data_IF_785244379344
#
_entry.id   IF_785244379344
#
_cell.length_a   1.000
_cell.length_b   1.000
_cell.length_c   1.000
_cell.angle_alpha   90.00
_cell.angle_beta   90.00
_cell.angle_gamma   90.00
#
_symmetry.space_group_name_H-M   'P 1'
#
loop_
_entity.id
_entity.type
_entity.pdbx_description
1 polymer ?
#
# COMPACT_ATOMS: atom_id res chain seq x y z
N UNK A 1 9.53 -29.53 8.51
CA UNK A 1 9.14 -28.96 6.76
C UNK A 1 10.33 -28.14 6.50
N UNK A 2 10.61 -28.01 5.43
CA UNK A 2 11.41 -27.19 4.38
C UNK A 2 11.51 -25.75 5.07
N UNK A 3 11.93 -25.18 5.18
CA UNK A 3 11.99 -23.47 5.39
C UNK A 3 11.22 -23.09 4.66
N UNK A 4 11.29 -23.14 3.65
CA UNK A 4 10.49 -22.75 1.98
C UNK A 4 9.14 -22.95 2.19
N UNK A 5 8.59 -23.74 2.79
CA UNK A 5 7.61 -24.51 2.74
C UNK A 5 6.29 -23.30 3.70
N UNK A 6 7.75 -23.46 5.02
CA UNK A 6 7.47 -22.67 6.36
C UNK A 6 6.82 -21.34 6.06
N UNK A 7 7.85 -20.77 4.98
CA UNK A 7 7.27 -19.31 5.02
C UNK A 7 6.32 -19.23 4.26
N UNK A 8 6.17 -19.94 2.84
CA UNK A 8 4.76 -19.63 2.20
C UNK A 8 3.78 -20.00 2.64
N UNK A 9 3.49 -21.48 3.81
CA UNK A 9 2.52 -21.22 4.28
C UNK A 9 1.58 -20.26 5.26
N UNK A 10 3.22 -19.65 6.36
CA UNK A 10 3.02 -18.71 7.32
C UNK A 10 2.39 -17.61 6.26
N UNK A 11 2.57 -16.77 5.23
CA UNK A 11 2.88 -15.77 4.63
C UNK A 11 1.20 -16.14 4.05
N UNK A 12 0.78 -17.48 3.51
CA UNK A 12 -0.25 -17.39 3.08
C UNK A 12 -1.26 -17.26 3.83
N UNK A 13 -1.03 -17.78 4.83
CA UNK A 13 -2.21 -17.99 6.02
C UNK A 13 -2.22 -16.55 6.56
N UNK A 14 -1.02 -15.58 6.58
CA UNK A 14 -1.66 -14.08 6.77
C UNK A 14 -1.90 -13.63 5.42
N UNK A 15 -1.91 -13.77 4.52
CA UNK A 15 -2.62 -13.09 3.03
C UNK A 15 -3.73 -13.57 3.14
N UNK A 16 -4.44 -14.94 3.90
CA UNK A 16 -5.91 -15.05 3.25
C UNK A 16 -6.66 -14.91 4.57
N UNK A 17 -6.19 -14.56 5.89
CA UNK A 17 -7.44 -13.72 7.17
C UNK A 17 -6.69 -12.15 7.70
N UNK A 18 -6.23 -11.60 6.59
CA UNK A 18 -5.89 -10.35 6.80
C UNK A 18 -6.87 -9.31 6.17
N UNK A 19 -7.81 -8.61 7.10
CA UNK A 19 -8.77 -7.30 6.50
C UNK A 19 -8.09 -6.60 7.12
N UNK A 20 -8.48 -5.02 6.22
CA UNK A 20 -7.87 -4.02 6.55
C UNK A 20 -6.91 -2.97 5.68
N UNK A 21 -6.19 -3.57 5.31
CA UNK A 21 -5.20 -2.81 4.36
C UNK A 21 -3.54 -2.79 5.07
N UNK A 22 -2.54 -2.33 4.31
CA UNK A 22 -1.06 -2.36 4.36
C UNK A 22 -0.40 -2.23 6.11
N UNK A 23 -1.07 -1.56 6.67
CA UNK A 23 -0.44 -1.70 8.48
C UNK A 23 -1.17 -3.07 9.62
N UNK A 24 -2.44 -3.01 8.94
CA UNK A 24 -3.21 -4.45 9.49
C UNK A 24 -2.51 -5.57 9.60
N UNK A 25 -1.90 -5.59 8.25
CA UNK A 25 -1.12 -6.76 7.62
C UNK A 25 0.52 -6.76 8.62
N UNK A 26 1.30 -5.58 8.57
CA UNK A 26 2.46 -5.41 9.55
C UNK A 26 2.10 -6.18 10.81
N UNK A 27 1.00 -5.27 11.52
CA UNK A 27 1.29 -6.09 12.54
C UNK A 27 0.92 -7.51 12.65
N UNK A 28 0.05 -8.18 12.01
CA UNK A 28 0.19 -10.04 11.80
C UNK A 28 0.81 -10.19 11.60
N UNK A 29 2.16 -9.62 10.59
CA UNK A 29 3.50 -10.14 10.21
C UNK A 29 4.14 -9.81 11.40
N UNK A 30 4.21 -8.73 11.93
CA UNK A 30 5.10 -8.87 13.52
C UNK A 30 4.29 -9.89 14.16
N UNK A 31 3.30 -9.90 14.74
CA UNK A 31 3.10 -11.03 15.48
C UNK A 31 3.18 -12.67 15.26
N UNK A 32 3.42 -12.82 13.96
CA UNK A 32 3.80 -14.12 13.48
C UNK A 32 5.47 -14.39 13.29
N UNK A 33 5.87 -13.50 12.74
CA UNK A 33 7.56 -13.74 13.00
C UNK A 33 8.06 -13.47 13.68
N UNK A 34 8.25 -12.40 14.70
CA UNK A 34 8.92 -11.78 15.82
C UNK A 34 7.96 -12.37 17.30
N UNK A 35 7.29 -12.31 17.35
CA UNK A 35 6.63 -12.88 18.30
C UNK A 35 6.50 -14.67 18.38
N UNK A 36 5.91 -15.51 17.56
CA UNK A 36 5.75 -16.95 17.39
C UNK A 36 6.52 -17.40 16.80
N UNK A 37 7.43 -17.05 15.37
CA UNK A 37 8.46 -17.82 15.20
C UNK A 37 9.77 -17.31 15.16
N UNK A 38 9.81 -16.19 15.78
CA UNK A 38 11.32 -15.61 16.46
C UNK A 38 12.17 -15.62 15.20
N UNK A 39 11.69 -15.48 13.81
CA UNK A 39 12.53 -15.37 12.59
C UNK A 39 13.19 -14.01 12.62
N UNK A 40 13.09 -13.06 13.00
CA UNK A 40 13.32 -11.82 12.89
C UNK A 40 13.22 -11.11 14.56
N UNK A 41 14.19 -9.97 14.80
CA UNK A 41 13.54 -9.67 16.50
C UNK A 41 12.80 -7.98 16.21
N UNK A 42 12.46 -7.19 17.28
CA UNK A 42 11.41 -6.44 17.14
C UNK A 42 12.35 -5.09 15.97
N UNK A 43 13.62 -4.72 16.47
CA UNK A 43 13.83 -3.57 16.18
C UNK A 43 14.63 -4.33 14.21
N UNK A 44 14.61 -5.38 13.70
CA UNK A 44 14.76 -5.88 12.45
C UNK A 44 12.99 -5.74 12.10
N UNK A 45 12.08 -6.23 12.58
CA UNK A 45 10.72 -5.44 11.93
C UNK A 45 10.51 -3.86 11.58
N UNK A 46 10.80 -3.27 12.63
CA UNK A 46 10.80 -1.85 12.73
C UNK A 46 11.27 -1.24 11.60
N UNK A 47 12.88 -1.60 11.29
CA UNK A 47 13.92 -1.51 10.03
C UNK A 47 13.25 -1.74 8.92
N UNK A 48 12.27 -3.13 8.70
CA UNK A 48 12.13 -3.80 7.75
C UNK A 48 10.34 -2.53 7.11
N UNK A 49 9.70 -2.53 8.33
CA UNK A 49 8.89 -1.22 8.07
C UNK A 49 9.28 -0.25 7.10
N UNK A 50 10.07 0.76 7.73
CA UNK A 50 10.51 1.48 7.09
C UNK A 50 11.00 1.56 6.12
N UNK A 51 11.57 0.84 5.24
CA UNK A 51 11.90 -0.02 3.85
C UNK A 51 10.92 0.08 3.27
N UNK A 52 10.20 -0.54 3.61
CA UNK A 52 8.89 -1.49 3.02
C UNK A 52 8.12 -0.11 2.60
N UNK A 53 7.98 1.28 3.45
CA UNK A 53 7.02 2.17 3.35
C UNK A 53 7.77 3.45 2.21
N UNK A 54 8.88 3.23 2.03
CA UNK A 54 10.03 3.87 1.45
C UNK A 54 9.94 3.20 -0.28
N UNK A 55 9.60 1.81 -0.07
CA UNK A 55 9.62 1.10 -1.37
C UNK A 55 8.26 1.31 -2.08
N UNK A 56 8.61 1.48 -3.11
CA UNK A 56 7.10 1.72 -4.44
C UNK A 56 6.43 0.38 -4.15
N UNK A 57 5.02 -0.10 -3.79
CA UNK A 57 4.77 -0.87 -3.74
C UNK A 57 3.49 -1.40 -2.62
N UNK A 58 2.93 -2.30 -2.72
CA UNK A 58 1.81 -2.47 -1.11
C UNK A 58 3.00 -2.72 0.03
N UNK A 59 2.59 -1.97 0.76
CA UNK A 59 3.91 -2.04 2.16
C UNK A 59 3.70 -3.37 2.96
N UNK A 60 2.86 -4.23 3.03
CA UNK A 60 2.54 -5.48 3.60
C UNK A 60 3.49 -6.75 2.26
N UNK A 61 3.31 -6.31 1.02
CA UNK A 61 3.86 -7.16 -0.12
C UNK A 61 5.55 -7.02 0.24
N UNK A 62 5.86 -6.01 0.52
CA UNK A 62 6.92 -5.38 0.83
C UNK A 62 7.67 -6.12 2.05
N UNK A 63 6.70 -5.89 3.22
CA UNK A 63 7.34 -6.56 4.42
C UNK A 63 7.63 -8.17 4.21
N UNK A 64 6.27 -8.65 3.74
CA UNK A 64 6.43 -10.29 3.82
C UNK A 64 7.74 -10.65 2.27
N UNK A 65 8.41 -9.83 1.72
CA UNK A 65 9.48 -9.94 1.20
C UNK A 65 10.55 -9.79 1.50
N UNK A 66 10.74 -8.67 2.15
CA UNK A 66 12.02 -8.47 2.78
C UNK A 66 12.31 -9.51 4.50
N UNK A 67 10.91 -9.95 5.07
CA UNK A 67 11.00 -11.07 6.26
C UNK A 67 11.30 -12.27 5.55
N UNK A 68 10.82 -12.93 4.44
CA UNK A 68 10.86 -14.05 3.79
C UNK A 68 12.70 -14.21 2.89
N UNK A 69 13.15 -12.81 2.70
CA UNK A 69 14.70 -12.49 2.34
C UNK A 69 15.24 -13.35 3.33
N UNK A 70 15.01 -12.12 4.57
CA UNK A 70 15.74 -12.18 6.10
C UNK A 70 15.98 -13.63 6.35
N UNK A 71 14.77 -14.55 5.72
CA UNK A 71 14.71 -16.17 7.00
C UNK A 71 15.25 -17.36 6.06
N UNK A 72 15.08 -17.06 4.61
CA UNK A 72 15.48 -18.18 3.84
C UNK A 72 16.42 -17.81 2.24
N UNK A 73 16.89 -16.09 2.62
CA UNK A 73 17.62 -15.42 0.91
C UNK A 73 16.71 -15.12 -0.11
N UNK A 74 17.29 -15.15 -1.51
CA UNK A 74 16.21 -15.01 -2.47
C UNK A 74 14.84 -16.05 -2.98
N UNK A 75 15.26 -17.45 -2.50
CA UNK A 75 14.02 -18.10 -2.11
C UNK A 75 13.11 -18.16 -1.67
N UNK A 76 13.33 -17.59 -0.23
CA UNK A 76 12.61 -17.17 0.46
C UNK A 76 11.65 -16.10 0.45
N UNK A 77 12.23 -14.89 0.08
CA UNK A 77 11.57 -13.70 -0.44
C UNK A 77 10.51 -14.30 -1.36
N UNK A 78 10.63 -15.13 -2.60
CA UNK A 78 10.02 -15.31 -4.25
C UNK A 78 8.80 -16.44 -2.61
N UNK A 79 9.25 -17.13 -1.97
CA UNK A 79 8.18 -18.08 -1.09
C UNK A 79 7.12 -17.03 -0.25
N UNK A 80 7.83 -16.03 0.61
CA UNK A 80 6.88 -15.19 0.77
C UNK A 80 6.30 -14.36 0.69
N UNK A 81 6.36 -13.82 -0.81
CA UNK A 81 5.94 -12.92 -1.82
C UNK A 81 4.69 -13.65 -2.52
N UNK A 82 4.75 -14.65 -2.87
CA UNK A 82 3.89 -15.50 -3.53
C UNK A 82 2.80 -16.34 -2.50
N UNK A 83 3.43 -16.51 -1.18
CA UNK A 83 2.59 -17.46 -0.08
C UNK A 83 1.37 -16.15 0.30
N UNK A 84 1.84 -14.69 0.09
CA UNK A 84 0.85 -13.56 0.51
C UNK A 84 -0.06 -12.97 -0.75
N UNK A 85 0.02 -13.17 -1.65
CA UNK A 85 -0.67 -12.90 -2.89
C UNK A 85 -1.22 -14.44 -3.46
N UNK A 86 -0.88 -15.14 -3.74
CA UNK A 86 -1.41 -16.64 -3.96
C UNK A 86 -2.98 -16.58 -3.58
N UNK A 87 -3.44 -16.68 -2.28
CA UNK A 87 -4.66 -17.04 -1.52
C UNK A 87 -5.78 -16.11 -2.06
N UNK A 88 -5.48 -14.93 -2.36
CA UNK A 88 -6.60 -13.57 -2.44
C UNK A 88 -6.56 -13.77 -4.14
N UNK A 89 -5.55 -13.73 -4.63
CA UNK A 89 -5.65 -14.07 -6.66
C UNK A 89 -6.52 -15.38 -6.68
N UNK A 90 -6.14 -16.96 -6.08
CA UNK A 90 -7.00 -17.52 -6.30
C UNK A 90 -8.83 -17.43 -5.61
N UNK A 91 -8.88 -16.90 -4.74
CA UNK A 91 -10.57 -16.34 -4.48
C UNK A 91 -11.00 -15.73 -5.44
N UNK A 92 -10.15 -14.64 -6.10
CA UNK A 92 -10.42 -13.68 -7.24
C UNK A 92 -10.39 -14.53 -7.98
N UNK A 93 -9.98 -15.25 -8.88
CA UNK A 93 -9.60 -16.20 -9.84
C UNK A 93 -11.13 -16.71 -9.90
N UNK A 94 -11.62 -17.42 -9.08
CA UNK A 94 -12.80 -18.50 -9.21
C UNK A 94 -13.92 -17.70 -8.83
N UNK A 95 -13.96 -16.34 -8.19
CA UNK A 95 -15.10 -15.50 -8.33
C UNK A 95 -15.34 -15.23 -9.81
N UNK A 96 -14.45 -14.68 -10.22
CA UNK A 96 -14.23 -14.09 -11.88
C UNK A 96 -14.85 -14.65 -12.41
N UNK A 97 -14.56 -16.18 -12.87
CA UNK A 97 -15.30 -16.74 -13.58
C UNK A 97 -16.21 -16.96 -12.91
N UNK A 98 -17.22 -17.55 -11.67
CA UNK A 98 -18.73 -17.19 -11.70
C UNK A 98 -19.63 -15.89 -11.31
N UNK A 99 -18.59 -14.82 -11.59
CA UNK A 99 -19.25 -13.62 -11.05
C UNK A 99 -20.76 -13.33 -12.25
N UNK A 100 -20.95 -13.13 -13.09
CA UNK A 100 -21.89 -13.41 -13.92
C UNK A 100 -23.37 -14.08 -13.62
N UNK A 101 -22.78 -15.25 -13.47
CA UNK A 101 -24.25 -16.31 -12.45
C UNK A 101 -24.35 -16.26 -11.27
N UNK A 102 -23.10 -15.66 -10.46
CA UNK A 102 -23.71 -15.01 -9.22
C UNK A 102 -24.13 -13.53 -9.07
N UNK A 103 -23.73 -12.66 -9.67
CA UNK A 103 -25.13 -11.34 -10.32
C UNK A 103 -25.95 -11.37 -10.48
N UNK A 104 -26.50 -12.52 -10.96
CA UNK A 104 -28.06 -13.48 -11.17
C UNK A 104 -28.27 -13.35 -9.77
N UNK A 105 -28.36 -13.86 -8.87
CA UNK A 105 -28.84 -14.19 -8.01
C UNK A 105 -29.00 -12.63 -6.87
N UNK A 106 -30.17 -12.45 -6.25
CA UNK A 106 -30.47 -10.99 -6.39
C UNK A 106 -30.07 -10.80 -4.50
N UNK A 107 -29.85 -11.69 -4.10
CA UNK A 107 -29.20 -11.66 -2.40
C UNK A 107 -27.77 -11.59 -2.39
N UNK A 108 -26.68 -11.76 -3.51
CA UNK A 108 -25.20 -11.77 -3.99
C UNK A 108 -25.68 -10.39 -4.60
N UNK A 109 -26.34 -10.25 -5.72
CA UNK A 109 -26.02 -8.72 -5.92
C UNK A 109 -25.94 -7.38 -5.10
N UNK A 110 -26.92 -7.88 -4.02
CA UNK A 110 -26.93 -6.68 -2.85
C UNK A 110 -26.05 -6.24 -2.23
N UNK A 111 -25.54 -7.76 -1.65
CA UNK A 111 -24.27 -8.09 -0.47
C UNK A 111 -22.83 -7.42 -1.69
N UNK A 112 -22.65 -7.55 -2.58
CA UNK A 112 -21.79 -6.85 -3.55
C UNK A 112 -21.46 -5.22 -3.69
N UNK A 113 -23.31 -4.92 -3.62
CA UNK A 113 -23.55 -3.83 -3.62
C UNK A 113 -23.10 -3.04 -1.69
N UNK A 114 -23.41 -4.19 -1.17
CA UNK A 114 -22.58 -3.56 0.40
C UNK A 114 -20.73 -3.58 0.45
N UNK A 115 -20.70 -4.53 -0.10
CA UNK A 115 -19.16 -4.63 -0.16
C UNK A 115 -18.53 -3.31 -0.32
N UNK A 116 -19.13 -2.52 -1.82
CA UNK A 116 -18.67 -1.74 -2.95
C UNK A 116 -18.56 -0.29 -1.73
N UNK A 117 -19.74 -0.23 -1.02
CA UNK A 117 -19.96 0.77 0.10
C UNK A 117 -19.05 1.09 0.99
N UNK A 118 -18.72 -0.77 1.69
CA UNK A 118 -17.94 -0.56 2.43
C UNK A 118 -16.11 -0.16 2.41
N UNK A 119 -15.86 -0.15 1.07
CA UNK A 119 -14.74 -0.64 0.14
C UNK A 119 -14.74 1.27 0.34
N UNK A 120 -15.25 1.95 -0.30
CA UNK A 120 -15.71 3.11 -0.11
C UNK A 120 -15.79 3.98 0.92
N UNK A 121 -16.02 3.79 2.18
CA UNK A 121 -16.07 3.93 3.50
C UNK A 121 -14.52 3.46 4.14
N UNK A 122 -13.33 2.95 3.27
CA UNK A 122 -12.48 2.71 3.64
C UNK A 122 -10.93 3.12 3.22
N UNK A 123 -12.03 3.76 1.54
CA UNK A 123 -11.03 4.58 1.05
C UNK A 123 -11.00 5.76 1.88
N UNK A 124 -11.79 5.97 2.29
CA UNK A 124 -11.83 8.08 2.72
C UNK A 124 -11.64 7.62 4.42
N UNK A 125 -11.73 6.60 4.74
CA UNK A 125 -10.82 6.70 6.23
C UNK A 125 -9.65 6.00 5.83
N UNK A 126 -8.69 5.94 4.88
CA UNK A 126 -7.58 5.82 4.64
C UNK A 126 -6.93 7.28 3.85
N UNK A 127 -7.71 7.97 3.51
CA UNK A 127 -7.24 9.05 2.77
C UNK A 127 -7.69 10.32 4.48
N UNK A 128 -8.40 10.10 4.93
CA UNK A 128 -8.57 11.15 6.18
C UNK A 128 -7.11 10.73 7.18
N UNK A 129 -6.97 9.81 7.18
CA UNK A 129 -5.59 9.78 7.96
C UNK A 129 -4.75 9.57 7.59
N UNK A 130 -4.10 9.54 5.73
CA UNK A 130 -2.95 10.06 5.65
C UNK A 130 -3.02 11.56 5.97
N UNK A 131 -4.22 12.23 5.67
CA UNK A 131 -4.13 13.66 5.71
C UNK A 131 -4.10 14.42 6.95
N UNK A 132 -4.47 13.55 7.89
CA UNK A 132 -3.94 13.62 9.57
C UNK A 132 -2.53 13.60 9.63
N UNK A 133 -2.03 12.71 9.16
CA UNK A 133 -0.51 12.40 9.57
C UNK A 133 0.44 13.28 8.26
N UNK A 134 0.05 13.84 7.95
CA UNK A 134 0.64 15.24 6.74
C UNK A 134 1.32 15.74 7.53
N UNK A 135 2.23 16.82 7.08
CA UNK A 135 2.57 18.19 7.35
C UNK A 135 2.12 19.05 7.33
N UNK A 136 1.52 19.78 8.07
CA UNK A 136 0.87 20.95 7.70
C UNK A 136 1.17 22.14 7.64
N UNK A 137 2.31 21.97 6.13
CA UNK A 137 3.24 23.40 6.02
C UNK A 137 2.32 23.77 4.76
N UNK A 138 2.38 24.94 4.00
CA UNK A 138 1.54 25.42 3.03
C UNK A 138 1.46 24.84 1.90
N UNK A 139 2.98 24.21 1.87
CA UNK A 139 3.25 23.59 0.21
C UNK A 139 2.83 22.14 0.47
N UNK A 140 3.09 21.33 1.09
CA UNK A 140 2.34 20.18 1.16
C UNK A 140 0.70 20.05 0.80
N UNK A 141 -0.12 21.32 1.49
CA UNK A 141 -1.14 21.38 1.62
C UNK A 141 -1.97 21.99 0.20
N UNK A 142 -1.14 22.76 -0.48
CA UNK A 142 -1.55 23.54 -1.58
C UNK A 142 -1.62 22.27 -3.04
N UNK A 143 -0.16 21.47 -2.59
CA UNK A 143 0.00 20.50 -3.88
C UNK A 143 -1.32 19.68 -3.72
N UNK A 144 -1.44 19.31 -2.75
CA UNK A 144 -2.50 18.28 -2.48
C UNK A 144 -4.41 18.67 -2.72
N UNK A 145 -4.49 19.62 -2.83
CA UNK A 145 -5.33 20.69 -3.05
C UNK A 145 -5.50 20.84 -4.48
N UNK A 146 -4.55 21.29 -5.00
CA UNK A 146 -4.47 21.59 -6.44
C UNK A 146 -4.77 19.89 -7.48
N UNK A 147 -3.77 18.88 -6.42
CA UNK A 147 -3.96 17.69 -7.18
C UNK A 147 -5.49 16.96 -7.26
N UNK A 148 -6.36 17.35 -6.09
CA UNK A 148 -7.67 17.10 -6.12
C UNK A 148 -8.68 17.70 -6.65
N UNK A 149 -8.25 19.03 -7.19
CA UNK A 149 -8.99 19.68 -8.05
C UNK A 149 -8.71 19.25 -9.59
N UNK A 150 -7.76 18.86 -9.94
CA UNK A 150 -7.40 18.59 -11.40
C UNK A 150 -7.81 17.46 -11.66
N UNK A 151 -7.81 16.59 -10.60
CA UNK A 151 -8.25 14.82 -10.46
C UNK A 151 -9.91 15.09 -10.80
N UNK A 152 -10.60 15.87 -9.87
CA UNK A 152 -12.23 16.33 -10.04
C UNK A 152 -12.49 16.38 -11.34
N UNK A 153 -11.99 17.60 -12.12
CA UNK A 153 -11.83 18.61 -12.86
C UNK A 153 -11.49 17.47 -14.38
N UNK A 154 -10.69 16.39 -14.45
CA UNK A 154 -10.26 15.50 -15.25
C UNK A 154 -11.64 14.46 -15.39
N UNK A 155 -11.77 14.17 -13.99
CA UNK A 155 -12.98 12.83 -14.42
C UNK A 155 -14.62 13.54 -14.70
N UNK A 156 -14.61 15.09 -13.99
CA UNK A 156 -15.76 15.85 -14.90
C UNK A 156 -15.74 15.70 -15.85
N UNK A 157 -14.70 16.24 -16.75
CA UNK A 157 -14.92 16.46 -18.37
C UNK A 157 -14.28 15.17 -19.11
N UNK A 158 -14.69 13.97 -18.71
CA UNK A 158 -13.72 12.44 -18.76
C UNK A 158 -12.57 12.31 -19.55
N UNK A 159 -11.65 13.55 -19.66
CA UNK A 159 -10.62 13.25 -19.96
C UNK A 159 -9.44 12.55 -19.36
N UNK A 160 -8.86 11.87 -20.60
CA UNK A 160 -7.78 10.78 -20.30
C UNK A 160 -6.99 11.53 -20.48
N UNK A 161 -6.63 11.64 -18.97
CA UNK A 161 -5.18 12.11 -18.28
C UNK A 161 -4.54 11.18 -18.02
N UNK A 162 -3.81 11.08 -17.30
CA UNK A 162 -2.98 9.67 -16.80
C UNK A 162 -2.51 10.66 -14.99
N UNK A 163 -2.73 9.58 -13.89
CA UNK A 163 -2.99 10.13 -12.50
C UNK A 163 -1.00 10.33 -12.54
N UNK A 164 -0.14 9.63 -13.12
CA UNK A 164 1.09 9.19 -13.38
C UNK A 164 1.84 11.19 -13.89
N UNK A 165 1.42 11.34 -14.51
CA UNK A 165 1.37 13.10 -15.36
C UNK A 165 1.40 13.64 -14.59
N UNK A 166 0.68 13.32 -13.42
CA UNK A 166 -0.03 14.17 -12.35
C UNK A 166 1.22 14.40 -11.00
N UNK A 167 1.54 13.45 -11.21
CA UNK A 167 2.41 12.87 -9.83
C UNK A 167 3.76 13.57 -10.40
N UNK A 168 4.57 13.37 -11.60
CA UNK A 168 5.22 13.46 -11.89
C UNK A 168 5.55 15.43 -12.22
N UNK A 169 4.39 16.17 -12.73
CA UNK A 169 4.35 17.53 -12.43
C UNK A 169 4.39 18.05 -10.97
N UNK A 170 3.85 17.15 -9.90
CA UNK A 170 3.80 17.51 -8.61
C UNK A 170 5.23 17.34 -7.88
N UNK A 171 5.61 16.41 -8.68
CA UNK A 171 6.98 16.09 -8.27
C UNK A 171 8.00 16.76 -8.47
N UNK A 172 8.24 17.71 -9.58
CA UNK A 172 8.87 18.61 -10.41
C UNK A 172 8.54 20.12 -9.69
N UNK A 173 7.21 20.77 -9.34
CA UNK A 173 7.10 21.51 -8.71
C UNK A 173 7.73 21.42 -7.48
N UNK A 174 7.38 20.51 -6.46
CA UNK A 174 8.02 20.59 -5.28
C UNK A 174 9.69 20.50 -5.14
N UNK A 175 10.56 19.70 -5.84
CA UNK A 175 11.62 20.02 -6.20
C UNK A 175 12.22 21.22 -6.68
N UNK A 176 11.67 22.08 -7.78
CA UNK A 176 11.95 23.73 -8.26
C UNK A 176 11.55 24.41 -6.86
N UNK A 177 10.33 24.17 -6.28
CA UNK A 177 10.06 25.14 -4.74
C UNK A 177 11.47 25.12 -4.28
N UNK A 178 11.95 23.58 -3.56
CA UNK A 178 13.18 22.88 -2.99
C UNK A 178 14.46 24.28 -3.75
N UNK A 179 14.62 23.97 -4.56
CA UNK A 179 15.82 24.48 -5.37
C UNK A 179 16.05 26.22 -5.02
N UNK A 180 14.74 26.35 -5.35
CA UNK A 180 14.17 27.76 -5.34
C UNK A 180 14.57 28.79 -3.80
N UNK A 181 14.32 27.81 -2.91
CA UNK A 181 14.11 28.16 -1.38
C UNK A 181 15.28 27.84 -0.82
N UNK A 182 16.28 26.82 -1.30
CA UNK A 182 18.00 26.77 -0.91
C UNK A 182 18.62 27.92 -1.44
N UNK A 183 18.25 27.90 -2.75
CA UNK A 183 18.86 29.37 -3.60
C UNK A 183 19.13 30.49 -2.82
N UNK A 184 17.70 30.71 -2.34
CA UNK A 184 17.34 32.19 -1.74
C UNK A 184 18.19 32.54 -0.55
N UNK A 185 17.91 30.94 0.42
CA UNK A 185 18.84 30.86 1.81
C UNK A 185 20.52 31.26 1.74
N UNK A 186 20.99 30.57 0.39
CA UNK A 186 22.01 30.96 0.18
C UNK A 186 22.60 32.22 -0.34
N UNK A 187 21.56 33.06 -0.70
CA UNK A 187 21.90 34.61 -1.22
C UNK A 187 21.66 35.56 0.30
N UNK A 188 20.85 34.74 1.15
CA UNK A 188 20.53 35.73 2.51
C UNK A 188 21.51 35.39 3.71
N UNK A 189 22.41 34.56 3.59
CA UNK A 189 23.70 34.76 4.23
C UNK A 189 25.14 35.09 4.18
N UNK A 190 24.75 36.31 3.30
CA UNK A 190 25.86 37.02 2.87
C UNK A 190 25.24 38.43 3.46
N UNK A 191 25.25 39.14 4.90
CA UNK A 191 25.53 40.14 5.38
C UNK A 191 25.98 40.10 6.86
#
# INVERSE_FOLDING_TARGET
MPILLEIFLTFAKIGLFTFGGGYAMISIIDNNCVERKKWITHDEMMNITVIAESTPGPIAINCATYVGYKKGGFLGACAATIGVVLPSFVIIYIISIFLDNFLQIAWIAKAFTGIKAAVGILILDAAINMIKKMNKKVLPIGIMIGACLVMLTVNFFSLKFSSIVLMLIAAAVSVAVFLIRKNLAKKGGTV
#
